data_IF_120407833689
#
_entry.id   IF_120407833689
#
_cell.length_a   1.000
_cell.length_b   1.000
_cell.length_c   1.000
_cell.angle_alpha   90.00
_cell.angle_beta   90.00
_cell.angle_gamma   90.00
#
_symmetry.space_group_name_H-M   'P 1'
#
loop_
_entity.id
_entity.type
_entity.pdbx_description
1 polymer ?
#
# COMPACT_ATOMS: atom_id res chain seq x y z
N UNK A 1 54.61 13.31 -0.12
CA UNK A 1 53.91 13.91 -1.43
C UNK A 1 52.89 13.60 -2.32
N UNK A 2 53.76 11.94 -3.15
CA UNK A 2 53.39 11.00 -3.87
C UNK A 2 51.82 10.07 -3.35
N UNK A 3 52.06 9.85 -1.85
CA UNK A 3 50.71 9.30 -1.22
C UNK A 3 49.47 10.18 -0.93
N UNK A 4 50.05 11.91 -0.60
CA UNK A 4 49.08 11.99 -0.29
C UNK A 4 48.26 13.01 -2.02
N UNK A 5 49.10 13.07 -2.89
CA UNK A 5 48.62 13.08 -4.68
C UNK A 5 47.58 11.83 -5.04
N UNK A 6 48.06 10.80 -4.48
CA UNK A 6 47.21 9.43 -4.80
C UNK A 6 45.83 9.34 -3.96
N UNK A 7 45.64 9.71 -2.90
CA UNK A 7 44.51 9.81 -2.58
C UNK A 7 43.54 10.73 -2.56
N UNK A 8 43.97 12.48 -3.24
CA UNK A 8 43.63 13.13 -3.76
C UNK A 8 43.37 12.94 -5.07
N UNK A 9 43.80 12.01 -6.06
CA UNK A 9 43.38 11.34 -6.88
C UNK A 9 42.16 10.41 -6.92
N UNK A 10 41.82 9.39 -5.86
CA UNK A 10 41.14 8.34 -5.77
C UNK A 10 39.68 9.39 -5.17
N UNK A 11 39.75 10.53 -4.56
CA UNK A 11 39.04 11.12 -3.77
C UNK A 11 38.15 11.80 -4.67
N UNK A 12 38.89 12.48 -5.70
CA UNK A 12 38.31 13.18 -7.18
C UNK A 12 37.21 12.35 -7.81
N UNK A 13 37.56 10.93 -7.75
CA UNK A 13 37.41 10.17 -9.07
C UNK A 13 35.98 9.16 -8.33
N UNK A 14 35.62 9.58 -6.77
CA UNK A 14 34.26 9.18 -5.86
C UNK A 14 32.99 10.13 -6.38
N UNK A 15 33.56 11.30 -6.45
CA UNK A 15 32.83 12.70 -6.86
C UNK A 15 31.95 12.65 -8.27
N UNK A 16 32.03 11.82 -8.85
CA UNK A 16 31.42 12.01 -10.22
C UNK A 16 30.35 10.21 -10.55
N UNK A 17 30.07 10.50 -9.67
CA UNK A 17 28.46 9.81 -9.68
C UNK A 17 27.14 10.83 -9.85
N UNK A 18 27.89 11.59 -11.05
CA UNK A 18 26.67 12.51 -11.60
C UNK A 18 25.73 11.22 -11.89
N UNK A 19 24.67 11.03 -11.43
CA UNK A 19 23.60 10.55 -12.15
C UNK A 19 23.23 11.32 -13.28
N UNK A 20 22.79 11.23 -14.24
CA UNK A 20 22.69 12.36 -15.27
C UNK A 20 21.21 11.99 -15.39
N UNK A 21 20.21 12.75 -14.34
CA UNK A 21 18.81 12.78 -14.45
C UNK A 21 18.68 12.71 -16.28
N UNK A 22 18.35 11.94 -16.79
CA UNK A 22 17.59 12.47 -18.42
C UNK A 22 16.22 13.71 -17.99
N UNK A 23 16.92 14.40 -18.30
CA UNK A 23 15.86 15.72 -18.40
C UNK A 23 14.70 15.60 -19.46
N UNK A 24 13.45 15.76 -19.16
CA UNK A 24 12.90 15.78 -20.77
C UNK A 24 12.62 17.28 -21.15
N UNK A 25 12.71 17.22 -22.67
CA UNK A 25 12.33 18.41 -23.29
C UNK A 25 10.75 19.23 -22.77
N UNK A 26 10.79 20.22 -22.47
CA UNK A 26 9.62 20.61 -21.36
C UNK A 26 8.27 21.00 -23.29
N UNK A 27 8.19 20.30 -23.37
CA UNK A 27 7.37 20.05 -24.77
C UNK A 27 6.46 19.16 -24.69
N UNK A 28 4.95 19.33 -24.76
CA UNK A 28 3.94 18.39 -24.51
C UNK A 28 4.51 16.64 -25.03
N UNK A 29 4.96 16.56 -26.01
CA UNK A 29 5.59 15.02 -26.48
C UNK A 29 6.64 14.73 -25.30
N UNK A 30 7.93 15.44 -25.20
CA UNK A 30 8.56 15.56 -24.54
C UNK A 30 7.94 14.93 -22.94
N UNK A 31 7.48 15.79 -22.28
CA UNK A 31 6.76 15.17 -21.21
C UNK A 31 5.77 13.89 -21.06
N UNK A 32 5.23 13.66 -22.32
CA UNK A 32 4.37 12.53 -22.10
C UNK A 32 5.26 11.03 -22.77
N UNK A 33 6.51 11.42 -23.71
CA UNK A 33 7.16 10.13 -23.73
C UNK A 33 8.06 10.22 -21.90
N UNK A 34 8.36 11.13 -21.36
CA UNK A 34 8.82 10.48 -20.32
C UNK A 34 7.88 9.97 -19.48
N UNK A 35 6.97 10.57 -18.99
CA UNK A 35 5.78 9.99 -18.19
C UNK A 35 5.77 8.63 -18.63
N UNK A 36 5.53 8.30 -19.79
CA UNK A 36 5.34 6.85 -20.70
C UNK A 36 6.74 5.92 -19.83
N UNK A 37 8.05 6.33 -20.52
CA UNK A 37 8.76 5.78 -19.90
C UNK A 37 9.56 5.49 -18.06
N UNK A 38 8.98 6.64 -17.28
CA UNK A 38 8.95 6.76 -16.16
C UNK A 38 8.18 5.13 -15.68
N UNK A 39 6.72 4.83 -16.03
CA UNK A 39 6.01 3.94 -15.76
C UNK A 39 6.47 3.01 -16.52
N UNK A 40 7.02 2.43 -17.93
CA UNK A 40 7.96 1.54 -18.17
C UNK A 40 8.94 0.88 -17.31
N UNK A 41 9.87 2.31 -16.71
CA UNK A 41 10.98 1.07 -16.20
C UNK A 41 10.93 1.00 -14.63
N UNK A 42 9.85 1.89 -13.93
CA UNK A 42 9.77 1.67 -12.66
C UNK A 42 8.30 0.93 -11.99
N UNK A 43 7.39 0.92 -12.53
CA UNK A 43 6.64 0.07 -12.49
C UNK A 43 6.41 -1.25 -12.45
N UNK A 44 5.60 -1.60 -10.91
CA UNK A 44 6.81 -2.92 -10.97
C UNK A 44 5.24 -4.20 -11.09
N UNK A 45 4.28 -4.12 -11.67
CA UNK A 45 3.08 -4.45 -11.35
C UNK A 45 3.02 -5.08 -12.98
N UNK A 46 3.35 -4.74 -14.21
CA UNK A 46 3.28 -4.93 -15.63
C UNK A 46 2.57 -6.49 -15.98
N UNK A 47 3.49 -7.35 -15.15
CA UNK A 47 3.08 -8.97 -15.88
C UNK A 47 1.60 -9.56 -14.76
N UNK A 48 1.29 -8.64 -13.68
CA UNK A 48 -0.02 -8.69 -12.96
C UNK A 48 -1.07 -8.17 -13.68
N UNK A 49 -1.00 -6.80 -14.46
CA UNK A 49 -1.85 -6.32 -15.44
C UNK A 49 -2.07 -6.91 -16.77
N UNK A 50 -1.18 -7.12 -17.05
CA UNK A 50 -0.84 -8.16 -18.56
C UNK A 50 -2.44 -9.14 -18.22
N UNK A 51 -1.65 -9.68 -17.02
CA UNK A 51 -2.61 -11.42 -16.99
C UNK A 51 -4.20 -10.66 -16.67
N UNK A 52 -4.12 -9.71 -15.77
CA UNK A 52 -5.12 -9.89 -15.15
C UNK A 52 -6.48 -8.75 -16.46
N UNK A 53 -5.47 -7.92 -16.95
CA UNK A 53 -6.51 -6.75 -17.80
C UNK A 53 -5.59 -6.87 -19.21
N UNK A 54 -4.83 -7.89 -19.68
CA UNK A 54 -4.75 -7.58 -21.18
C UNK A 54 -3.94 -6.70 -21.35
N UNK A 55 -2.96 -5.80 -20.74
CA UNK A 55 -2.49 -4.15 -20.57
C UNK A 55 -1.23 -5.14 -21.14
N UNK A 56 -0.48 -4.35 -22.11
CA UNK A 56 0.89 -4.14 -22.81
C UNK A 56 1.22 -2.65 -23.16
N UNK A 57 2.28 -2.65 -21.99
CA UNK A 57 2.53 -1.06 -22.00
C UNK A 57 2.75 -0.27 -23.42
N UNK A 58 3.49 -1.28 -24.56
CA UNK A 58 4.03 0.04 -25.73
C UNK A 58 2.57 -0.39 -26.61
N UNK A 59 1.72 -1.08 -26.62
CA UNK A 59 0.41 -1.04 -27.34
C UNK A 59 -0.17 0.53 -26.55
N UNK A 60 -0.25 0.51 -25.36
CA UNK A 60 -1.02 1.63 -24.77
C UNK A 60 0.02 2.85 -25.17
N UNK A 61 1.27 2.94 -25.46
CA UNK A 61 2.34 3.93 -26.09
C UNK A 61 1.73 4.20 -27.20
N UNK A 62 1.50 2.89 -28.44
CA UNK A 62 1.08 3.12 -29.51
C UNK A 62 -0.39 3.94 -29.80
N UNK A 63 -1.19 3.54 -29.17
CA UNK A 63 -2.81 4.09 -29.07
C UNK A 63 -2.42 5.75 -28.42
N UNK A 64 -2.17 5.98 -27.76
CA UNK A 64 -2.29 7.46 -26.91
C UNK A 64 -0.70 8.52 -27.55
N UNK A 65 0.19 8.17 -28.11
CA UNK A 65 1.36 8.73 -28.38
C UNK A 65 0.66 9.44 -29.58
N UNK A 66 -0.25 9.23 -30.92
CA UNK A 66 -0.53 9.81 -32.03
C UNK A 66 -1.59 11.09 -31.86
N UNK A 67 -2.03 11.22 -30.38
CA UNK A 67 -3.19 12.08 -29.89
C UNK A 67 -2.28 13.38 -29.34
N UNK A 68 -1.20 13.18 -28.99
CA UNK A 68 -0.16 14.25 -28.77
C UNK A 68 0.09 15.10 -29.67
N UNK A 69 -0.09 16.50 -29.39
CA UNK A 69 0.31 17.33 -30.38
C UNK A 69 1.03 18.64 -29.74
N UNK A 70 1.71 19.63 -30.43
CA UNK A 70 2.84 20.68 -29.67
C UNK A 70 2.41 21.29 -29.25
N UNK A 71 0.88 22.24 -29.46
CA UNK A 71 0.30 22.78 -29.03
C UNK A 71 -0.84 22.75 -28.02
N UNK A 72 -0.98 21.98 -27.36
CA UNK A 72 -1.79 21.53 -26.73
C UNK A 72 -1.45 21.76 -25.12
N UNK A 73 -2.65 22.47 -24.65
CA UNK A 73 -2.57 23.24 -23.51
C UNK A 73 -1.98 21.85 -21.91
N UNK A 74 -1.35 22.72 -21.06
CA UNK A 74 -0.89 21.64 -19.70
C UNK A 74 -2.70 20.74 -19.26
N UNK A 75 -3.77 21.43 -19.10
CA UNK A 75 -4.99 20.32 -18.78
C UNK A 75 -5.34 19.41 -20.14
N UNK A 76 -4.85 19.75 -21.07
CA UNK A 76 -5.42 19.04 -22.29
C UNK A 76 -3.94 17.31 -22.13
N UNK A 77 -2.78 17.92 -22.37
CA UNK A 77 -1.89 17.01 -22.31
C UNK A 77 -2.11 15.77 -20.77
N UNK A 78 -2.63 17.13 -19.59
CA UNK A 78 -3.23 16.41 -18.26
C UNK A 78 -4.08 15.21 -18.54
N UNK A 79 -4.87 15.49 -19.28
CA UNK A 79 -5.99 14.75 -19.27
C UNK A 79 -5.79 13.31 -20.18
N UNK A 80 -4.96 13.22 -21.37
CA UNK A 80 -4.27 12.47 -22.53
C UNK A 80 -3.44 11.62 -21.04
N UNK A 81 -2.65 12.09 -20.21
CA UNK A 81 -1.83 11.31 -19.63
C UNK A 81 -2.66 10.59 -18.37
N UNK A 82 -3.39 11.09 -17.88
CA UNK A 82 -4.47 10.72 -17.02
C UNK A 82 -4.96 9.42 -17.89
N UNK A 83 -5.76 9.49 -18.32
CA UNK A 83 -6.32 8.35 -19.74
C UNK A 83 -5.40 7.04 -20.26
N UNK A 84 -3.95 7.49 -19.98
CA UNK A 84 -2.91 6.68 -20.52
C UNK A 84 -3.03 5.71 -19.42
N UNK A 85 -2.90 6.29 -17.97
CA UNK A 85 -2.78 5.63 -16.63
C UNK A 85 -3.46 5.02 -16.20
N UNK A 86 -4.79 5.34 -16.44
CA UNK A 86 -6.25 4.79 -16.65
C UNK A 86 -5.68 3.08 -16.67
N UNK A 87 -5.42 2.76 -18.11
CA UNK A 87 -4.90 1.60 -18.38
C UNK A 87 -4.43 0.64 -17.49
N UNK A 88 -3.53 1.11 -16.26
CA UNK A 88 -3.29 0.29 -15.39
C UNK A 88 -4.00 0.04 -14.22
N UNK A 89 -5.26 0.65 -14.46
CA UNK A 89 -6.39 0.12 -13.17
C UNK A 89 -5.56 0.01 -12.16
N UNK A 90 -4.76 0.91 -11.83
CA UNK A 90 -3.88 0.58 -9.89
C UNK A 90 -4.37 2.07 -9.09
N UNK A 91 -4.73 2.15 -7.74
CA UNK A 91 -4.88 2.81 -7.15
C UNK A 91 -3.80 4.09 -6.83
N UNK A 92 -2.61 3.40 -7.13
CA UNK A 92 -1.47 3.87 -6.46
C UNK A 92 -0.52 4.95 -7.21
N UNK A 93 -1.09 4.49 -8.81
CA UNK A 93 -0.67 5.32 -9.85
C UNK A 93 -1.83 6.79 -9.79
N UNK A 94 -0.93 7.68 -9.60
CA UNK A 94 -1.52 9.02 -9.61
C UNK A 94 -0.75 10.23 -10.38
N UNK A 95 -1.55 10.94 -11.02
CA UNK A 95 -1.17 11.78 -11.72
C UNK A 95 -1.03 13.10 -11.11
N UNK A 96 -0.75 14.64 -10.43
CA UNK A 96 -1.10 15.61 -9.99
C UNK A 96 -0.42 16.72 -10.61
N UNK A 97 -1.15 17.98 -10.95
CA UNK A 97 -0.78 18.92 -11.12
C UNK A 97 -1.21 19.78 -10.62
N UNK A 98 -0.82 21.54 -10.92
CA UNK A 98 -1.14 22.48 -10.05
C UNK A 98 -3.10 22.54 -10.34
N UNK A 99 -3.41 22.05 -11.17
CA UNK A 99 -4.89 22.70 -11.33
C UNK A 99 -5.84 21.90 -11.31
N UNK A 100 -5.13 19.81 -11.26
CA UNK A 100 -5.92 18.59 -11.07
C UNK A 100 -5.17 17.55 -10.58
N UNK A 101 -5.83 16.40 -10.01
CA UNK A 101 -5.72 15.14 -9.72
C UNK A 101 -6.14 14.25 -10.23
N UNK A 102 -5.86 13.33 -11.17
CA UNK A 102 -6.23 12.05 -11.87
C UNK A 102 -5.54 10.43 -11.03
N UNK A 103 -6.49 10.03 -10.71
CA UNK A 103 -6.40 8.97 -10.22
C UNK A 103 -7.05 8.19 -10.60
N UNK A 104 -7.01 6.56 -10.59
CA UNK A 104 -8.17 5.58 -11.10
C UNK A 104 -8.98 4.70 -9.75
N UNK A 105 -10.21 5.21 -9.63
CA UNK A 105 -11.39 4.96 -8.68
C UNK A 105 -11.90 3.50 -8.80
N UNK A 106 -12.01 3.23 -9.69
CA UNK A 106 -12.75 2.09 -9.93
C UNK A 106 -12.28 0.48 -9.87
N UNK A 107 -10.82 0.70 -8.93
CA UNK A 107 -11.00 -0.59 -8.17
C UNK A 107 -11.33 -0.94 -7.32
N UNK A 108 -12.15 0.13 -6.85
CA UNK A 108 -12.85 -0.34 -5.99
C UNK A 108 -14.43 0.09 -5.89
N UNK A 109 -14.80 1.11 -6.94
CA UNK A 109 -16.32 1.32 -7.25
C UNK A 109 -16.85 0.54 -7.99
N UNK A 110 -16.53 -0.67 -8.50
CA UNK A 110 -17.43 -1.42 -9.51
C UNK A 110 -17.68 -2.18 -8.10
N UNK A 111 -17.38 -2.76 -7.21
CA UNK A 111 -17.51 -3.67 -6.58
C UNK A 111 -18.67 -3.40 -5.27
N UNK A 112 -19.15 -4.12 -4.70
CA UNK A 112 -20.26 -4.12 -4.04
C UNK A 112 -20.10 -3.21 -2.86
N UNK A 113 -20.33 -2.43 -1.28
CA UNK A 113 -19.82 -1.84 -0.36
C UNK A 113 -20.45 -2.91 0.53
N UNK A 114 -19.93 -3.84 1.46
CA UNK A 114 -20.61 -4.22 2.62
C UNK A 114 -20.15 -3.15 4.28
N UNK A 115 -19.98 -2.27 3.81
CA UNK A 115 -19.75 -1.27 4.98
C UNK A 115 -20.66 -0.07 5.07
N UNK A 116 -20.91 0.62 6.34
CA UNK A 116 -21.75 1.10 6.85
C UNK A 116 -21.52 2.04 7.98
N UNK A 117 -21.27 2.99 8.12
CA UNK A 117 -21.00 4.13 9.04
C UNK A 117 -21.86 4.51 9.93
N UNK A 118 -23.31 4.42 9.69
CA UNK A 118 -24.84 4.25 10.14
C UNK A 118 -24.97 3.24 11.14
N UNK A 119 -24.39 1.77 10.62
CA UNK A 119 -24.70 0.60 11.31
C UNK A 119 -23.38 0.34 12.29
N UNK A 120 -21.68 0.66 11.66
CA UNK A 120 -21.02 0.95 12.42
C UNK A 120 -21.03 1.64 13.70
N UNK A 121 -21.67 2.77 13.97
CA UNK A 121 -21.46 3.75 14.97
C UNK A 121 -22.67 3.05 15.82
N UNK A 122 -23.58 2.47 16.01
CA UNK A 122 -25.08 1.55 16.06
C UNK A 122 -24.65 0.84 17.15
N UNK A 123 -23.61 -0.37 16.40
CA UNK A 123 -22.82 -1.02 17.39
C UNK A 123 -21.36 -0.43 17.96
N UNK A 124 -21.17 0.33 17.83
CA UNK A 124 -20.30 1.62 18.39
C UNK A 124 -20.90 1.50 19.88
N UNK A 125 -21.80 2.31 19.26
CA UNK A 125 -22.49 3.19 20.59
C UNK A 125 -21.49 4.82 20.78
N UNK A 126 -21.45 5.28 22.14
CA UNK A 126 -21.12 6.26 22.53
C UNK A 126 -20.16 5.99 23.13
N UNK A 127 -19.83 5.26 23.99
CA UNK A 127 -19.06 4.53 25.29
C UNK A 127 -17.94 3.57 24.68
N UNK A 128 -17.47 3.73 23.80
CA UNK A 128 -16.05 3.28 22.95
C UNK A 128 -14.54 3.73 23.69
N UNK A 129 -13.72 3.18 23.71
CA UNK A 129 -12.34 4.01 24.02
C UNK A 129 -11.57 4.12 22.29
N UNK A 130 -10.66 5.01 22.72
CA UNK A 130 -9.57 4.91 21.83
C UNK A 130 -8.31 4.90 22.12
N UNK A 131 -7.60 4.00 21.06
CA UNK A 131 -6.08 4.13 21.35
C UNK A 131 -5.12 3.82 20.43
N UNK A 132 -4.32 5.22 19.98
CA UNK A 132 -3.65 5.52 18.66
C UNK A 132 -4.47 5.46 17.50
N UNK A 133 -5.71 6.05 17.19
CA UNK A 133 -6.58 6.08 16.49
C UNK A 133 -7.12 5.33 16.35
N UNK A 134 -7.24 4.01 17.01
CA UNK A 134 -8.39 3.01 16.24
C UNK A 134 -9.02 2.77 18.01
N UNK A 135 -10.54 2.75 17.59
CA UNK A 135 -11.65 3.23 18.34
C UNK A 135 -11.77 1.62 18.79
N UNK A 136 -12.25 1.05 20.19
CA UNK A 136 -12.33 -0.36 20.44
C UNK A 136 -13.96 -0.25 21.51
N UNK A 137 -14.39 -1.27 21.66
CA UNK A 137 -15.22 -1.42 22.72
C UNK A 137 -15.35 -3.18 22.63
N UNK A 138 -16.04 -3.49 24.06
CA UNK A 138 -16.78 -4.87 24.58
C UNK A 138 -17.87 -4.78 23.33
N UNK A 139 -18.19 -5.60 22.97
CA UNK A 139 -19.71 -6.02 22.57
C UNK A 139 -20.49 -7.13 23.16
N UNK A 140 -21.81 -7.31 23.36
CA UNK A 140 -22.49 -8.60 24.10
C UNK A 140 -21.77 -9.82 24.19
N UNK A 141 -21.44 -10.78 25.04
CA UNK A 141 -21.23 -11.76 25.12
C UNK A 141 -19.76 -11.78 25.49
N UNK A 142 -19.02 -10.77 25.56
CA UNK A 142 -17.29 -10.59 25.60
C UNK A 142 -16.78 -11.12 24.23
N UNK A 143 -17.35 -10.42 23.36
CA UNK A 143 -16.43 -10.12 21.88
C UNK A 143 -15.74 -8.97 21.69
N UNK A 144 -13.95 -8.88 21.77
CA UNK A 144 -13.88 -8.27 21.63
C UNK A 144 -14.17 -7.21 20.21
N UNK A 145 -14.12 -5.88 19.72
CA UNK A 145 -14.47 -5.27 18.55
C UNK A 145 -13.27 -4.05 18.71
N UNK A 146 -12.58 -3.99 17.48
CA UNK A 146 -11.51 -3.29 17.12
C UNK A 146 -11.72 -2.16 16.00
N UNK A 147 -12.42 -1.46 15.54
CA UNK A 147 -11.98 -0.10 14.39
C UNK A 147 -11.02 0.20 14.26
N UNK A 148 -10.06 -0.70 12.95
CA UNK A 148 -8.83 0.23 12.05
C UNK A 148 -9.33 0.65 10.88
N UNK A 149 -9.64 2.28 11.25
CA UNK A 149 -9.68 2.69 9.98
C UNK A 149 -8.65 3.73 8.75
N UNK A 150 -7.75 3.41 9.56
CA UNK A 150 -6.49 4.01 8.66
C UNK A 150 -5.67 3.58 9.51
N UNK A 151 -4.54 3.56 8.85
CA UNK A 151 -2.78 3.27 9.33
C UNK A 151 -1.76 4.23 9.23
N UNK A 152 -2.54 5.61 8.49
CA UNK A 152 -1.68 6.80 8.26
C UNK A 152 -1.32 7.47 10.43
N UNK A 153 -2.20 7.00 11.25
CA UNK A 153 -1.83 6.81 12.27
C UNK A 153 -0.41 6.33 12.85
N UNK A 154 0.28 6.94 13.18
CA UNK A 154 1.61 5.89 14.35
C UNK A 154 0.54 4.67 15.38
N UNK A 155 1.07 3.55 14.92
CA UNK A 155 0.80 2.69 16.13
C UNK A 155 1.74 2.06 16.95
N UNK A 156 1.23 2.33 18.48
CA UNK A 156 2.46 2.47 19.14
C UNK A 156 1.71 0.94 20.18
N UNK A 157 3.07 0.08 19.91
CA UNK A 157 3.04 -1.24 21.27
C UNK A 157 2.45 -0.79 22.21
N UNK A 158 2.36 0.13 22.84
CA UNK A 158 1.57 0.60 24.35
C UNK A 158 0.28 0.54 23.88
N UNK A 159 0.01 1.65 23.08
CA UNK A 159 -1.80 1.50 22.55
C UNK A 159 -2.24 0.46 22.26
N UNK A 160 -1.82 -0.69 21.62
CA UNK A 160 -2.45 -2.17 21.13
C UNK A 160 -2.08 -3.06 22.77
N UNK A 161 -1.00 -2.78 23.37
CA UNK A 161 -1.15 -3.79 24.86
C UNK A 161 -2.36 -3.02 26.01
N UNK A 162 -2.87 -2.02 25.71
CA UNK A 162 -3.73 -0.81 26.60
C UNK A 162 -4.83 -1.91 26.09
N UNK A 163 -4.90 -1.86 24.98
CA UNK A 163 -6.22 -2.39 23.98
C UNK A 163 -6.77 -3.86 24.32
N UNK A 164 -5.62 -4.52 24.85
CA UNK A 164 -5.96 -6.13 24.30
C UNK A 164 -5.51 -6.49 25.87
N UNK A 165 -5.00 -5.77 26.81
CA UNK A 165 -5.66 -5.54 28.11
C UNK A 165 -6.97 -5.23 28.06
N UNK A 166 -7.80 -4.58 27.94
CA UNK A 166 -9.19 -4.40 27.98
C UNK A 166 -9.90 -5.61 27.52
N UNK A 167 -9.24 -5.78 26.54
CA UNK A 167 -10.38 -7.23 26.07
C UNK A 167 -9.74 -8.64 26.87
N UNK A 168 -8.96 -8.47 27.56
CA UNK A 168 -8.61 -9.95 28.42
C UNK A 168 -9.29 -10.64 28.68
N UNK A 169 -10.51 -10.37 29.27
CA UNK A 169 -12.13 -11.35 29.39
C UNK A 169 -12.79 -11.86 27.98
N UNK A 170 -12.52 -11.12 27.05
CA UNK A 170 -13.35 -11.62 26.26
C UNK A 170 -12.73 -13.21 25.47
N UNK A 171 -13.56 -13.21 24.95
CA UNK A 171 -13.49 -14.94 23.66
C UNK A 171 -12.78 -15.28 22.73
N UNK A 172 -13.19 -13.78 21.92
CA UNK A 172 -12.52 -13.72 20.45
C UNK A 172 -12.60 -12.04 20.33
N UNK A 173 -11.81 -11.56 19.19
CA UNK A 173 -11.32 -10.89 18.86
C UNK A 173 -12.36 -10.18 17.28
N UNK A 174 -12.68 -9.16 17.31
CA UNK A 174 -12.84 -8.91 15.74
C UNK A 174 -12.49 -7.38 15.20
N UNK A 175 -10.98 -7.80 14.37
CA UNK A 175 -10.60 -6.36 13.61
C UNK A 175 -11.49 -5.77 12.67
N UNK A 176 -12.12 -4.56 12.61
CA UNK A 176 -12.99 -4.56 11.20
C UNK A 176 -11.76 -3.06 10.31
N UNK A 177 -11.21 -4.13 9.24
CA UNK A 177 -10.38 -2.51 9.04
C UNK A 177 -11.11 -2.64 7.37
N UNK A 178 -12.51 -3.10 7.05
CA UNK A 178 -13.03 -2.62 6.17
C UNK A 178 -12.91 -1.05 5.61
N UNK A 179 -12.80 -0.43 4.32
CA UNK A 179 -12.45 1.08 4.40
C UNK A 179 -11.34 1.40 4.53
N UNK A 180 -10.46 0.41 5.27
CA UNK A 180 -9.62 1.29 5.37
C UNK A 180 -8.15 0.97 4.11
N UNK A 181 -7.92 2.67 3.94
CA UNK A 181 -7.21 2.21 2.76
C UNK A 181 -5.67 2.33 2.47
N UNK A 182 -5.11 1.92 3.36
CA UNK A 182 -3.95 2.06 3.78
C UNK A 182 -2.92 3.02 4.89
N UNK A 183 -2.00 3.47 4.57
CA UNK A 183 -1.54 4.40 5.21
C UNK A 183 0.23 3.78 5.41
N UNK A 184 0.83 3.52 7.01
CA UNK A 184 2.24 3.10 7.23
C UNK A 184 2.33 1.79 7.54
N UNK A 185 3.21 0.78 6.58
CA UNK A 185 3.02 -0.17 7.09
C UNK A 185 4.18 -1.02 8.26
N UNK A 186 4.60 0.06 8.55
CA UNK A 186 5.27 -0.38 10.02
C UNK A 186 4.14 0.07 11.01
N UNK A 187 3.31 0.23 11.17
CA UNK A 187 2.20 0.45 12.16
C UNK A 187 0.94 -0.72 11.63
N UNK A 188 0.54 -1.45 10.65
CA UNK A 188 0.27 -2.63 10.17
C UNK A 188 0.85 -3.71 10.82
N UNK A 189 1.98 -3.84 10.77
CA UNK A 189 3.12 -5.10 11.02
C UNK A 189 3.21 -4.54 12.63
N UNK A 190 3.55 -3.39 13.44
CA UNK A 190 3.00 -3.31 14.66
C UNK A 190 2.45 -3.64 15.14
N UNK A 191 1.21 -3.17 14.79
CA UNK A 191 -0.52 -3.94 15.21
C UNK A 191 0.13 -5.55 15.10
N UNK A 192 0.14 -6.19 13.94
CA UNK A 192 0.22 -7.89 13.64
C UNK A 192 1.14 -8.36 14.47
N UNK A 193 1.91 -7.91 14.74
CA UNK A 193 3.21 -8.40 15.99
C UNK A 193 2.61 -8.74 16.93
N UNK A 194 0.83 -8.10 17.82
CA UNK A 194 0.79 -8.60 18.76
C UNK A 194 -0.66 -10.06 18.86
N UNK A 195 -0.15 -10.32 17.68
CA UNK A 195 -0.71 -12.07 17.31
C UNK A 195 -0.30 -12.88 17.27
N UNK A 196 1.47 -13.10 17.06
CA UNK A 196 2.41 -13.92 16.93
C UNK A 196 2.83 -14.29 18.24
N UNK A 197 3.72 -15.77 18.99
CA UNK A 197 4.06 -16.13 20.02
C UNK A 197 5.24 -16.45 20.07
N UNK A 198 5.44 -16.48 18.97
CA UNK A 198 6.76 -16.85 17.74
C UNK A 198 7.43 -15.62 16.84
N UNK A 199 8.46 -16.24 16.10
CA UNK A 199 8.71 -15.57 14.73
C UNK A 199 8.29 -16.50 14.04
N UNK A 200 7.24 -15.98 13.18
CA UNK A 200 5.93 -16.14 12.38
C UNK A 200 6.17 -15.79 10.50
N UNK A 201 6.39 -16.70 9.69
CA UNK A 201 6.30 -16.54 8.11
C UNK A 201 5.56 -15.96 7.56
N UNK A 202 5.45 -14.27 6.94
CA UNK A 202 4.33 -13.28 7.13
C UNK A 202 4.05 -13.45 5.49
N UNK A 203 5.26 -14.02 4.70
CA UNK A 203 5.18 -13.48 3.24
C UNK A 203 6.51 -13.50 2.91
N UNK A 204 6.93 -12.95 1.55
CA UNK A 204 8.13 -12.82 0.68
C UNK A 204 7.68 -11.34 0.14
N UNK A 205 9.14 -10.48 0.09
CA UNK A 205 9.03 -9.43 -0.93
C UNK A 205 10.57 -9.24 -2.06
N UNK A 206 9.50 -9.48 -2.97
CA UNK A 206 11.13 -8.60 -4.06
C UNK A 206 10.94 -7.19 -4.47
N UNK A 207 12.18 -6.82 -5.06
CA UNK A 207 12.29 -5.50 -5.09
C UNK A 207 12.60 -4.87 -6.42
N UNK A 208 11.80 -4.09 -7.22
CA UNK A 208 12.72 -3.74 -8.58
C UNK A 208 14.03 -3.79 -8.67
N UNK A 209 15.40 -4.39 -9.52
CA UNK A 209 16.25 -4.08 -9.56
C UNK A 209 17.09 -3.53 -11.14
N UNK A 210 16.14 -3.38 -11.74
CA UNK A 210 16.91 -3.10 -13.23
C UNK A 210 15.14 -2.94 -13.73
N UNK A 211 15.48 -2.27 -15.13
CA UNK A 211 14.31 -1.29 -16.01
C UNK A 211 13.24 -2.47 -17.03
N UNK A 212 13.84 -3.47 -17.00
CA UNK A 212 12.97 -4.52 -17.60
C UNK A 212 11.93 -5.27 -16.66
N UNK A 213 10.28 -5.20 -17.15
CA UNK A 213 8.70 -5.41 -16.77
C UNK A 213 9.75 -6.64 -15.31
N UNK A 214 10.24 -7.76 -15.61
CA UNK A 214 10.45 -8.70 -15.19
C UNK A 214 12.12 -8.50 -13.87
N UNK A 215 12.60 -7.49 -14.00
CA UNK A 215 13.55 -7.25 -13.18
C UNK A 215 13.72 -7.25 -11.84
N UNK A 216 13.13 -8.23 -11.16
CA UNK A 216 13.28 -8.34 -9.86
C UNK A 216 14.43 -8.95 -9.47
N UNK A 217 14.62 -8.53 -7.74
CA UNK A 217 15.06 -9.43 -7.11
C UNK A 217 14.37 -10.63 -6.53
N UNK A 218 15.84 -11.65 -6.30
CA UNK A 218 14.82 -12.53 -5.52
C UNK A 218 14.00 -12.44 -4.50
N UNK A 219 12.82 -13.24 -4.15
CA UNK A 219 12.10 -12.98 -3.48
C UNK A 219 12.73 -13.48 -1.92
N UNK A 220 12.42 -12.54 -0.85
CA UNK A 220 13.13 -12.68 0.45
C UNK A 220 12.02 -12.47 1.55
N UNK A 221 11.74 -13.42 2.40
CA UNK A 221 10.94 -13.82 3.25
C UNK A 221 10.89 -12.96 4.41
N UNK A 222 9.89 -12.80 4.46
CA UNK A 222 9.19 -11.01 5.42
C UNK A 222 8.60 -11.94 6.72
N UNK A 223 9.08 -12.02 8.15
CA UNK A 223 8.66 -12.92 8.98
C UNK A 223 7.74 -11.31 10.28
N UNK A 224 6.88 -11.92 10.79
CA UNK A 224 6.52 -11.44 11.84
C UNK A 224 6.98 -11.97 13.34
N UNK A 225 7.96 -10.74 14.12
CA UNK A 225 8.08 -11.30 15.51
C UNK A 225 7.17 -10.66 16.75
N UNK A 226 7.45 -11.33 17.25
CA UNK A 226 6.32 -11.02 18.18
C UNK A 226 6.47 -9.36 19.33
N UNK A 227 5.53 -9.03 19.43
CA UNK A 227 5.70 -7.77 20.18
C UNK A 227 6.33 -8.17 21.82
N UNK A 228 7.13 -7.28 21.77
CA UNK A 228 7.02 -7.40 23.51
C UNK A 228 6.27 -6.77 24.60
N UNK A 229 5.03 -6.71 24.42
CA UNK A 229 3.78 -6.38 25.25
C UNK A 229 2.72 -7.64 25.09
N UNK A 230 1.44 -6.93 25.75
CA UNK A 230 0.55 -7.83 25.53
C UNK A 230 0.20 -8.85 24.13
N UNK A 231 -0.01 -10.02 24.31
CA UNK A 231 -0.23 -10.41 22.66
C UNK A 231 -1.64 -11.47 22.92
N UNK A 232 -2.04 -11.60 21.57
CA UNK A 232 -3.55 -12.15 21.72
C UNK A 232 -3.68 -13.21 20.89
N UNK A 233 -3.79 -14.47 21.57
CA UNK A 233 -3.79 -16.14 20.61
C UNK A 233 -4.77 -16.40 20.68
N UNK A 234 -6.01 -16.21 21.35
CA UNK A 234 -7.60 -16.45 21.11
C UNK A 234 -8.03 -15.98 19.43
N UNK A 235 -9.43 -16.54 19.16
CA UNK A 235 -10.10 -16.57 18.18
C UNK A 235 -9.92 -14.69 17.54
N UNK A 236 -9.75 -14.69 16.03
CA UNK A 236 -9.59 -13.48 15.37
C UNK A 236 -10.51 -13.65 14.48
N UNK A 237 -11.78 -12.31 13.92
CA UNK A 237 -12.10 -12.25 12.95
C UNK A 237 -11.30 -11.26 12.33
N UNK A 238 -10.89 -11.17 10.92
CA UNK A 238 -10.93 -10.00 10.27
C UNK A 238 -12.07 -9.06 9.44
N UNK A 239 -12.70 -8.56 9.21
CA UNK A 239 -13.78 -8.14 8.58
C UNK A 239 -12.85 -7.28 7.40
N UNK A 240 -13.06 -7.81 6.35
CA UNK A 240 -12.51 -6.69 4.79
C UNK A 240 -13.41 -6.45 3.92
N UNK A 241 -13.16 -5.61 3.08
CA UNK A 241 -13.76 -5.40 1.62
C UNK A 241 -12.73 -4.80 0.78
N UNK A 242 -13.40 -4.55 -0.66
CA UNK A 242 -12.29 -4.25 -1.40
C UNK A 242 -11.88 -2.74 -1.27
N UNK A 243 -12.01 -1.81 -0.60
CA UNK A 243 -11.19 -0.72 0.01
C UNK A 243 -10.38 -0.75 1.07
N UNK A 244 -10.13 -1.88 1.48
CA UNK A 244 -9.41 -2.31 2.69
C UNK A 244 -7.91 -2.65 1.72
N UNK A 245 -6.95 -2.14 1.45
CA UNK A 245 -6.06 -1.50 0.57
C UNK A 245 -4.56 -1.17 1.28
N UNK A 246 -3.70 -1.07 0.42
CA UNK A 246 -2.07 -1.05 0.48
C UNK A 246 -1.79 -1.54 2.15
N UNK A 247 -1.33 -0.97 3.29
CA UNK A 247 -0.67 -1.05 4.56
C UNK A 247 -1.53 -2.01 5.03
N UNK A 248 -2.91 -1.68 4.70
CA UNK A 248 -4.59 -2.76 5.39
C UNK A 248 -4.15 -3.93 4.74
N UNK A 249 -3.70 -4.21 3.31
CA UNK A 249 -4.09 -5.63 2.99
C UNK A 249 -2.67 -6.19 3.53
N UNK A 250 -1.36 -5.13 3.33
CA UNK A 250 -0.48 -5.90 4.44
C UNK A 250 -0.39 -6.51 5.57
N UNK A 251 -1.55 -5.97 6.53
CA UNK A 251 -2.01 -6.13 7.70
C UNK A 251 -2.77 -7.51 7.44
N UNK A 252 -3.84 -7.72 6.73
CA UNK A 252 -4.40 -9.03 6.31
C UNK A 252 -3.36 -9.99 5.94
N UNK A 253 -2.59 -9.58 4.58
CA UNK A 253 -1.53 -10.75 4.55
C UNK A 253 -0.78 -11.18 5.73
N UNK A 254 -0.24 -10.38 6.65
CA UNK A 254 0.15 -11.23 8.06
C UNK A 254 -0.62 -11.69 8.48
N UNK A 255 -1.66 -11.27 8.81
CA UNK A 255 -2.49 -11.95 9.60
C UNK A 255 -3.25 -13.34 9.00
N UNK A 256 -3.86 -13.23 8.07
CA UNK A 256 -4.44 -14.31 7.33
C UNK A 256 -4.06 -16.17 7.44
N UNK A 257 -2.27 -15.80 7.55
CA UNK A 257 -2.31 -17.55 7.53
C UNK A 257 -1.60 -17.86 9.60
N UNK A 258 -2.08 -17.42 10.35
CA UNK A 258 -2.32 -16.98 11.57
C UNK A 258 -3.51 -18.39 12.09
N UNK A 259 -3.32 -19.36 12.65
CA UNK A 259 -4.38 -20.47 12.79
C UNK A 259 -5.68 -20.68 13.74
N UNK A 260 -5.25 -18.77 14.20
CA UNK A 260 -6.33 -18.68 15.15
C UNK A 260 -6.95 -17.18 14.34
N UNK A 261 -6.82 -17.01 13.38
CA UNK A 261 -7.11 -15.92 12.39
C UNK A 261 -7.73 -16.46 11.53
N UNK A 262 -9.02 -15.39 10.77
CA UNK A 262 -10.49 -15.73 10.00
C UNK A 262 -10.58 -14.41 9.42
N UNK A 263 -10.49 -14.18 7.99
CA UNK A 263 -10.68 -13.14 7.35
C UNK A 263 -12.73 -13.30 7.13
N UNK A 264 -13.18 -12.17 7.25
CA UNK A 264 -14.67 -12.28 7.33
C UNK A 264 -15.15 -11.07 5.86
N UNK A 265 -15.98 -11.30 5.20
CA UNK A 265 -16.09 -10.39 4.26
C UNK A 265 -15.07 -10.64 2.48
N UNK A 266 -15.37 -9.33 2.37
CA UNK A 266 -14.98 -9.47 0.69
C UNK A 266 -13.61 -9.27 0.61
N UNK A 267 -13.00 -9.41 -0.89
CA UNK A 267 -11.55 -9.48 -1.20
C UNK A 267 -10.79 -7.98 -0.93
N UNK A 268 -9.86 -8.24 -0.14
CA UNK A 268 -9.19 -6.62 -0.55
C UNK A 268 -8.57 -5.94 -1.84
N UNK A 269 -8.75 -4.55 -1.79
CA UNK A 269 -7.86 -3.84 -2.82
C UNK A 269 -6.86 -4.42 -3.42
N UNK A 270 -6.34 -5.07 -2.62
CA UNK A 270 -4.60 -5.21 -3.07
C UNK A 270 -3.94 -3.97 -2.72
N UNK A 271 -2.88 -3.46 -3.35
CA UNK A 271 -1.86 -2.36 -3.55
C UNK A 271 -0.15 -2.24 -1.96
N UNK A 272 -0.36 -3.72 -2.16
CA UNK A 272 0.83 -4.06 -1.28
C UNK A 272 2.41 -4.00 -1.91
N UNK A 273 2.57 -3.55 -3.14
CA UNK A 273 3.29 -2.90 -3.71
C UNK A 273 3.81 -1.67 -4.07
N UNK A 274 4.74 -0.79 -4.03
CA UNK A 274 5.12 0.21 -4.43
C UNK A 274 6.37 0.52 -6.02
#
# INVERSE_FOLDING_TARGET
MKRLTIFLATLCLMLTSCITEDTPHNTPEGNFDYLWKILDEHYCFFAEKSKLYGVDWNDVYARYKPQVRPNMSNEQLFTLCAQMLYELRDGHVNLTASHDMARYWKWYEDYPTNFSDSIQRIYMGTDYRIAGGMRYRILGKNIGYMRVSTFENAVGSGNVSEMLRYFALCKALIIDVRNNGGGMITSAEKLASHFVNAKALAGYISHKNGKGHSDFSSPKAVYLTPATGIRWLKPVFILTNRQTYSAANTFVMYMKNLAHVKTVGDKTGGGAGM
#
